data_IF_739979038751
#
_entry.id   IF_739979038751
#
_cell.length_a   1.000
_cell.length_b   1.000
_cell.length_c   1.000
_cell.angle_alpha   90.00
_cell.angle_beta   90.00
_cell.angle_gamma   90.00
#
_symmetry.space_group_name_H-M   'P 1'
#
loop_
_entity.id
_entity.type
_entity.pdbx_description
1 polymer ?
#
# COMPACT_ATOMS: atom_id res chain seq x y z
N UNK A 1 -11.34 -12.24 -0.81
CA UNK A 1 -12.46 -11.25 -0.57
C UNK A 1 -12.49 -10.06 -1.39
N UNK A 2 -13.28 -9.47 -1.74
CA UNK A 2 -13.20 -8.14 -3.11
C UNK A 2 -12.93 -7.22 -1.92
N UNK A 3 -12.51 -5.77 -3.16
CA UNK A 3 -12.98 -4.69 -2.60
C UNK A 3 -13.15 -3.96 -3.98
N UNK A 4 -13.77 -4.05 -4.84
CA UNK A 4 -14.03 -3.82 -6.16
C UNK A 4 -12.60 -3.77 -7.52
N UNK A 5 -13.02 -2.44 -7.95
CA UNK A 5 -11.57 -2.00 -9.00
C UNK A 5 -11.78 -2.95 -10.45
N UNK A 6 -10.68 -2.87 -11.38
CA UNK A 6 -10.23 -2.73 -12.45
C UNK A 6 -11.05 -4.65 -13.09
N UNK A 7 -10.45 -5.33 -12.17
CA UNK A 7 -10.73 -6.70 -12.46
C UNK A 7 -12.28 -7.28 -12.66
N UNK A 8 -13.01 -6.63 -11.69
CA UNK A 8 -14.42 -6.68 -12.43
C UNK A 8 -14.99 -5.40 -12.77
N UNK A 9 -14.20 -4.62 -13.39
CA UNK A 9 -14.70 -3.77 -14.51
C UNK A 9 -15.15 -4.26 -16.04
N UNK A 10 -15.93 -3.44 -17.04
CA UNK A 10 -16.39 -4.07 -17.82
C UNK A 10 -16.29 -2.47 -19.34
N UNK A 11 -14.84 -2.46 -19.98
CA UNK A 11 -15.12 -1.71 -20.89
C UNK A 11 -16.43 -1.76 -21.88
N UNK A 12 -16.49 -0.64 -22.81
CA UNK A 12 -17.46 -0.45 -24.09
C UNK A 12 -17.15 -1.75 -25.37
N UNK A 13 -15.65 -1.86 -25.47
CA UNK A 13 -15.28 -2.49 -26.31
C UNK A 13 -14.19 -3.60 -25.90
N UNK A 14 -13.55 -4.42 -26.49
CA UNK A 14 -12.13 -5.04 -26.70
C UNK A 14 -11.26 -4.45 -26.15
N UNK A 15 -10.80 -3.33 -27.13
CA UNK A 15 -9.77 -2.49 -26.99
C UNK A 15 -9.99 -1.83 -26.38
N UNK A 16 -11.32 -1.39 -25.17
CA UNK A 16 -10.82 -0.12 -24.37
C UNK A 16 -10.02 -0.85 -23.10
N UNK A 17 -9.17 0.13 -22.92
CA UNK A 17 -7.92 0.16 -21.26
C UNK A 17 -7.93 0.66 -20.42
N UNK A 18 -8.55 1.72 -20.81
CA UNK A 18 -8.94 3.01 -19.78
C UNK A 18 -10.16 3.66 -20.46
N UNK A 19 -10.33 4.58 -19.22
CA UNK A 19 -12.01 5.12 -18.87
C UNK A 19 -12.79 4.37 -19.27
N UNK A 20 -12.70 3.34 -18.35
CA UNK A 20 -14.17 1.96 -18.38
C UNK A 20 -14.90 2.68 -16.74
N UNK A 21 -16.07 2.25 -16.78
CA UNK A 21 -16.58 1.80 -15.01
C UNK A 21 -16.33 0.71 -14.47
N UNK A 22 -16.87 1.00 -13.42
CA UNK A 22 -16.46 -0.22 -12.08
C UNK A 22 -17.48 -0.70 -12.71
N UNK A 23 -17.26 -2.31 -12.99
CA UNK A 23 -18.61 -3.22 -13.68
C UNK A 23 -19.10 -4.04 -11.82
N UNK A 24 -20.70 -4.81 -12.66
CA UNK A 24 -21.06 -5.60 -12.19
C UNK A 24 -20.41 -7.39 -11.93
N UNK A 25 -19.51 -6.90 -12.20
CA UNK A 25 -18.99 -8.94 -12.71
C UNK A 25 -18.88 -9.27 -11.11
N UNK A 26 -19.19 -9.76 -10.51
CA UNK A 26 -18.99 -10.66 -8.80
C UNK A 26 -17.74 -11.39 -9.20
N UNK A 27 -16.77 -11.22 -7.86
CA UNK A 27 -15.75 -12.18 -8.37
C UNK A 27 -16.05 -13.55 -8.52
N UNK A 28 -17.69 -13.90 -7.96
CA UNK A 28 -17.79 -15.67 -8.79
C UNK A 28 -17.32 -15.49 -10.45
N UNK A 29 -17.88 -14.72 -11.05
CA UNK A 29 -18.06 -14.47 -12.90
C UNK A 29 -16.26 -14.71 -13.24
N UNK A 30 -15.33 -14.03 -12.47
CA UNK A 30 -13.77 -14.78 -12.40
C UNK A 30 -13.25 -15.84 -11.95
N UNK A 31 -14.21 -16.49 -10.83
CA UNK A 31 -13.67 -17.89 -10.42
C UNK A 31 -14.23 -18.98 -10.99
N UNK A 32 -15.27 -18.77 -11.93
CA UNK A 32 -16.01 -19.67 -12.81
C UNK A 32 -14.81 -19.94 -13.93
N UNK A 33 -14.29 -19.15 -14.20
CA UNK A 33 -13.16 -18.83 -15.43
C UNK A 33 -11.83 -20.16 -15.03
N UNK A 34 -11.96 -20.51 -13.71
CA UNK A 34 -10.75 -21.31 -13.22
C UNK A 34 -11.29 -22.93 -11.99
N UNK A 35 -11.86 -23.60 -13.06
CA UNK A 35 -12.61 -24.97 -12.78
C UNK A 35 -11.74 -25.67 -11.87
N UNK A 36 -10.49 -25.44 -12.45
CA UNK A 36 -9.68 -26.32 -11.96
C UNK A 36 -8.95 -26.06 -10.39
N UNK A 37 -9.23 -24.79 -10.19
CA UNK A 37 -8.53 -24.30 -9.14
C UNK A 37 -9.84 -24.61 -7.93
N UNK A 38 -10.99 -24.13 -8.22
CA UNK A 38 -12.19 -24.36 -7.76
C UNK A 38 -12.40 -25.95 -7.08
N UNK A 39 -11.50 -26.73 -7.52
CA UNK A 39 -11.31 -28.18 -7.19
C UNK A 39 -10.65 -28.68 -6.39
N UNK A 40 -9.65 -27.78 -6.27
CA UNK A 40 -8.35 -27.68 -5.10
C UNK A 40 -8.19 -27.16 -4.09
N UNK A 41 -9.32 -26.29 -4.07
CA UNK A 41 -8.62 -25.44 -2.74
C UNK A 41 -10.61 -25.40 -2.21
N UNK A 42 -10.94 -25.05 -1.32
CA UNK A 42 -12.02 -25.13 -0.21
C UNK A 42 -12.09 -23.36 -0.13
N UNK A 43 -13.03 -22.72 -0.60
CA UNK A 43 -13.44 -20.99 -1.27
C UNK A 43 -14.15 -20.52 -0.55
N UNK A 44 -13.78 -19.32 0.64
CA UNK A 44 -15.13 -18.82 0.62
C UNK A 44 -15.48 -17.52 0.44
N UNK A 45 -15.75 -16.64 0.34
CA UNK A 45 -16.27 -15.14 -0.73
C UNK A 45 -16.54 -14.16 0.37
N UNK A 46 -16.02 -13.13 0.15
CA UNK A 46 -16.78 -12.17 1.05
C UNK A 46 -16.18 -10.52 0.28
N UNK A 47 -17.47 -10.02 0.23
CA UNK A 47 -16.99 -8.70 -0.80
C UNK A 47 -17.35 -8.16 0.55
N UNK A 48 -16.34 -6.88 0.91
CA UNK A 48 -15.86 -6.00 1.70
C UNK A 48 -16.44 -4.31 1.21
N UNK A 49 -16.01 -4.34 0.07
CA UNK A 49 -16.79 -3.04 -0.94
C UNK A 49 -16.27 -3.42 -2.45
N UNK A 50 -17.14 -2.44 -2.88
CA UNK A 50 -16.82 -2.23 -4.51
C UNK A 50 -17.05 -1.05 -4.66
N UNK A 51 -15.81 -0.20 -4.53
CA UNK A 51 -15.46 0.89 -5.47
C UNK A 51 -14.09 0.47 -6.06
N UNK A 52 -13.80 1.54 -7.07
CA UNK A 52 -12.54 1.80 -7.31
C UNK A 52 -11.99 2.45 -6.36
N UNK A 53 -10.13 2.11 -6.69
CA UNK A 53 -9.60 2.46 -5.46
C UNK A 53 -8.81 3.77 -5.05
N UNK A 54 -9.45 4.88 -6.46
CA UNK A 54 -9.65 6.03 -6.36
C UNK A 54 -10.12 6.86 -5.48
N UNK A 55 -11.46 5.89 -4.63
CA UNK A 55 -12.28 6.22 -3.83
C UNK A 55 -11.98 5.08 -2.39
N UNK A 56 -11.21 4.99 -2.46
CA UNK A 56 -10.80 4.32 -1.62
C UNK A 56 -10.52 5.08 -0.06
N UNK A 57 -11.06 4.89 1.24
CA UNK A 57 -11.36 5.35 2.38
C UNK A 57 -10.83 4.66 3.59
N UNK A 58 -10.27 5.25 4.30
CA UNK A 58 -10.00 4.90 6.30
C UNK A 58 -10.62 3.95 6.53
N UNK A 59 -11.88 4.47 6.50
CA UNK A 59 -13.26 3.64 6.94
C UNK A 59 -13.45 1.91 5.88
N UNK A 60 -12.84 1.92 4.91
CA UNK A 60 -12.46 0.83 3.99
C UNK A 60 -11.63 0.12 4.44
N UNK A 61 -10.62 0.72 4.32
CA UNK A 61 -9.41 0.28 4.87
C UNK A 61 -9.54 -0.73 6.49
N UNK A 62 -10.48 0.13 7.44
CA UNK A 62 -10.42 -0.54 8.63
C UNK A 62 -11.78 -1.73 8.05
N UNK A 63 -12.43 -1.46 8.00
CA UNK A 63 -13.70 -2.82 7.50
C UNK A 63 -12.65 -3.87 6.44
N UNK A 64 -11.65 -3.37 6.14
CA UNK A 64 -10.64 -4.89 5.28
C UNK A 64 -9.82 -5.48 6.16
N UNK A 65 -9.50 -4.57 6.91
CA UNK A 65 -8.26 -5.02 7.99
C UNK A 65 -8.52 -5.73 8.99
N UNK A 66 -9.90 -5.54 9.59
CA UNK A 66 -11.24 -6.39 10.22
C UNK A 66 -11.21 -8.05 9.90
N UNK A 67 -11.83 -8.12 8.53
CA UNK A 67 -12.20 -9.01 8.07
C UNK A 67 -11.11 -9.76 7.49
N UNK A 68 -10.03 -9.56 7.36
CA UNK A 68 -9.23 -10.03 6.87
C UNK A 68 -8.21 -10.25 8.47
N UNK A 69 -8.25 -9.74 9.26
CA UNK A 69 -7.68 -10.29 10.89
C UNK A 69 -8.78 -11.56 10.84
N UNK A 70 -10.10 -10.99 11.32
CA UNK A 70 -11.20 -12.30 11.29
C UNK A 70 -10.77 -13.48 10.60
N UNK A 71 -10.24 -13.40 9.31
CA UNK A 71 -10.53 -14.18 8.31
C UNK A 71 -8.87 -15.23 9.18
N UNK A 72 -8.11 -14.63 9.35
CA UNK A 72 -6.79 -15.20 9.90
C UNK A 72 -6.91 -15.65 10.66
N UNK A 73 -7.73 -15.60 11.88
CA UNK A 73 -7.55 -16.03 13.71
C UNK A 73 -8.60 -17.18 13.33
N UNK A 74 -8.56 -17.62 12.63
CA UNK A 74 -9.38 -18.87 12.13
C UNK A 74 -8.83 -20.30 11.85
N UNK A 75 -8.67 -21.27 12.55
CA UNK A 75 -7.88 -22.46 12.42
C UNK A 75 -8.30 -23.04 11.08
N UNK A 76 -9.48 -22.98 10.29
CA UNK A 76 -10.11 -23.33 8.58
C UNK A 76 -9.63 -22.62 7.83
N UNK A 77 -9.40 -21.46 8.14
CA UNK A 77 -8.96 -20.35 7.33
C UNK A 77 -6.71 -20.35 7.15
N UNK A 78 -6.37 -21.25 5.77
CA UNK A 78 -5.17 -21.22 5.64
C UNK A 78 -4.16 -20.11 5.19
N UNK A 79 -4.94 -19.06 4.24
CA UNK A 79 -4.56 -17.78 3.35
C UNK A 79 -5.73 -16.85 3.35
N UNK A 80 -5.55 -15.60 3.12
CA UNK A 80 -6.14 -14.88 2.11
C UNK A 80 -6.07 -13.95 1.33
N UNK A 81 -6.81 -13.85 -0.03
CA UNK A 81 -6.31 -13.08 -1.29
C UNK A 81 -7.58 -12.07 -1.31
N UNK A 82 -6.89 -11.15 -1.80
CA UNK A 82 -7.32 -9.86 -2.30
C UNK A 82 -7.62 -9.33 -3.10
N UNK A 83 -8.96 -9.23 -4.00
CA UNK A 83 -8.77 -8.40 -4.95
C UNK A 83 -9.09 -6.75 -5.15
N UNK A 84 -8.28 -6.01 -5.61
CA UNK A 84 -8.60 -4.70 -5.30
C UNK A 84 -8.09 -3.70 -6.39
N UNK A 85 -8.48 -2.77 -6.41
CA UNK A 85 -8.19 -1.16 -7.62
C UNK A 85 -6.74 -1.45 -7.42
N UNK A 86 -5.80 -0.85 -8.57
CA UNK A 86 -4.69 -1.12 -8.69
C UNK A 86 -4.87 0.68 -8.22
N UNK A 87 -4.75 1.95 -7.91
CA UNK A 87 -4.31 2.87 -7.62
C UNK A 87 -4.10 3.52 -6.73
N UNK A 88 -4.18 2.89 -5.89
CA UNK A 88 -4.08 2.89 -4.24
C UNK A 88 -3.37 1.64 -3.80
N UNK A 89 -3.32 0.41 -4.44
CA UNK A 89 -3.12 -1.22 -3.80
C UNK A 89 -1.91 -0.91 -2.96
N UNK A 90 -0.93 0.04 -3.32
CA UNK A 90 0.53 -0.28 -2.60
C UNK A 90 -0.61 0.31 -1.05
N UNK A 91 -0.70 1.31 -1.15
CA UNK A 91 -0.90 1.72 -0.42
C UNK A 91 -1.58 0.92 1.23
N UNK A 92 -2.82 0.51 0.54
CA UNK A 92 -3.41 -0.81 1.62
C UNK A 92 -2.78 -1.89 1.73
N UNK A 93 -1.97 -2.19 0.27
CA UNK A 93 -1.31 -3.12 0.89
C UNK A 93 0.00 -3.19 2.08
N UNK A 94 0.30 -1.69 2.22
CA UNK A 94 1.45 -1.59 3.11
C UNK A 94 0.53 -1.54 4.23
N UNK A 95 -0.81 -0.77 4.54
CA UNK A 95 -1.66 -0.47 5.71
C UNK A 95 -1.83 -1.99 6.37
N UNK A 96 -2.26 -2.93 5.35
CA UNK A 96 -1.98 -4.09 5.90
C UNK A 96 -1.28 -4.60 6.58
N UNK A 97 0.09 -4.35 5.92
CA UNK A 97 1.76 -5.29 6.19
C UNK A 97 1.62 -4.65 7.71
N UNK A 98 1.81 -3.56 8.11
CA UNK A 98 1.50 -3.09 9.54
C UNK A 98 0.71 -3.55 10.13
N UNK A 99 -0.37 -3.97 10.19
CA UNK A 99 -1.54 -3.71 10.74
C UNK A 99 -1.83 -5.13 11.42
N UNK A 100 -1.65 -5.86 10.34
CA UNK A 100 -2.50 -7.40 11.06
C UNK A 100 -1.39 -8.28 11.71
N UNK A 101 -2.29 -8.74 12.35
CA UNK A 101 -1.28 -10.02 13.49
C UNK A 101 -1.46 -11.40 13.23
N UNK A 102 -0.51 -11.89 11.87
CA UNK A 102 -0.86 -12.95 11.35
C UNK A 102 0.82 -13.38 10.69
N UNK A 103 0.64 -14.65 10.91
CA UNK A 103 1.82 -15.46 10.09
C UNK A 103 1.38 -16.34 8.84
N UNK A 104 0.29 -16.60 8.66
CA UNK A 104 -0.74 -16.94 7.28
C UNK A 104 -0.18 -15.62 6.15
N UNK A 105 -0.93 -16.22 4.58
CA UNK A 105 -0.40 -15.17 3.52
C UNK A 105 -1.22 -14.99 3.28
N UNK A 106 -1.27 -13.55 3.05
CA UNK A 106 -2.04 -12.38 3.13
C UNK A 106 -1.82 -12.05 1.42
N UNK A 107 -2.18 -11.68 0.28
CA UNK A 107 -1.87 -11.71 -0.96
C UNK A 107 -3.07 -10.75 -1.68
N UNK A 108 -2.57 -9.91 -1.76
CA UNK A 108 -3.29 -8.83 -2.69
C UNK A 108 -2.92 -8.72 -4.42
N UNK A 109 -4.19 -8.78 -5.07
CA UNK A 109 -4.10 -8.65 -6.58
C UNK A 109 -5.22 -7.60 -7.32
N UNK A 110 -4.90 -7.58 -8.52
CA UNK A 110 -5.82 -6.65 -8.98
C UNK A 110 -5.49 -7.13 -10.97
N UNK A 111 -6.24 -5.96 -12.06
CA UNK A 111 -5.72 -6.07 -13.15
C UNK A 111 -5.58 -4.54 -12.95
N UNK A 112 -4.85 -4.57 -14.52
CA UNK A 112 -4.66 -3.10 -15.18
C UNK A 112 -5.49 -3.08 -16.08
N UNK A 113 -6.27 -4.35 -16.99
CA UNK A 113 -7.10 -4.36 -18.05
C UNK A 113 -8.51 -4.51 -17.69
N UNK A 114 -9.83 -4.13 -18.15
CA UNK A 114 -10.86 -4.60 -17.35
C UNK A 114 -11.20 -5.76 -18.37
N UNK A 115 -11.75 -6.68 -17.21
CA UNK A 115 -12.66 -8.26 -17.68
C UNK A 115 -12.59 -8.48 -19.10
N UNK A 116 -13.37 -7.48 -19.83
CA UNK A 116 -13.71 -7.48 -21.55
C UNK A 116 -12.60 -7.33 -21.94
N UNK A 117 -11.51 -6.54 -21.46
CA UNK A 117 -10.37 -6.20 -22.95
C UNK A 117 -9.88 -7.30 -23.04
N UNK A 118 -8.98 -7.14 -24.62
CA UNK A 118 -8.40 -8.18 -25.09
C UNK A 118 -7.30 -8.35 -24.83
N UNK A 119 -6.37 -9.49 -24.25
CA UNK A 119 -5.79 -10.02 -22.93
C UNK A 119 -5.79 -9.38 -21.87
N UNK A 120 -7.03 -9.29 -21.34
CA UNK A 120 -6.72 -8.94 -19.81
C UNK A 120 -6.13 -9.72 -18.21
N UNK A 121 -5.42 -9.36 -17.93
CA UNK A 121 -4.52 -9.67 -17.22
C UNK A 121 -4.78 -10.17 -15.89
N UNK A 122 -6.11 -9.76 -15.50
CA UNK A 122 -7.45 -10.18 -14.09
C UNK A 122 -7.03 -11.74 -13.78
N UNK A 123 -7.37 -12.80 -14.74
CA UNK A 123 -7.58 -14.40 -14.45
C UNK A 123 -6.36 -14.94 -13.89
N UNK A 124 -5.47 -14.10 -14.82
CA UNK A 124 -3.79 -15.17 -14.40
C UNK A 124 -3.50 -14.28 -13.39
N UNK A 125 -3.47 -12.88 -13.02
CA UNK A 125 -3.15 -12.39 -11.61
C UNK A 125 -3.81 -13.02 -10.47
N UNK A 126 -5.02 -13.41 -10.70
CA UNK A 126 -6.05 -14.24 -9.70
C UNK A 126 -5.56 -15.52 -9.49
N UNK A 127 -5.32 -15.96 -10.59
CA UNK A 127 -5.20 -17.52 -10.36
C UNK A 127 -3.45 -17.53 -9.60
N UNK A 128 -2.80 -16.73 -10.26
CA UNK A 128 -1.23 -16.65 -9.63
C UNK A 128 -1.16 -16.24 -7.87
N UNK A 129 -2.15 -15.14 -7.54
CA UNK A 129 -2.28 -15.06 -6.37
C UNK A 129 -2.68 -16.02 -4.93
N UNK A 130 -3.82 -16.90 -6.04
CA UNK A 130 -4.12 -17.83 -5.17
C UNK A 130 -2.79 -19.34 -5.07
N UNK A 131 -2.30 -19.44 -6.30
CA UNK A 131 -0.45 -20.42 -6.30
C UNK A 131 -0.07 -20.02 -4.82
N UNK A 132 0.59 -18.38 -4.90
CA UNK A 132 1.15 -17.82 -3.78
C UNK A 132 0.79 -18.13 -2.24
N UNK A 133 -0.81 -17.79 -2.77
CA UNK A 133 -1.19 -18.12 -1.40
C UNK A 133 -1.41 -19.38 -0.90
N UNK A 134 -1.34 -20.46 -1.39
CA UNK A 134 -1.08 -21.62 -1.11
C UNK A 134 0.32 -22.39 -1.18
N UNK A 135 1.52 -21.38 -1.15
CA UNK A 135 2.73 -22.00 -1.17
C UNK A 135 3.61 -22.03 0.53
N UNK A 136 3.96 -22.98 0.99
CA UNK A 136 4.62 -22.91 2.33
C UNK A 136 5.63 -21.86 2.11
N UNK A 137 6.12 -21.58 1.23
CA UNK A 137 6.77 -20.30 1.67
C UNK A 137 6.54 -19.03 1.77
N UNK A 138 5.78 -18.61 0.97
CA UNK A 138 4.66 -17.45 1.70
C UNK A 138 4.30 -16.81 3.22
N UNK A 139 4.67 -18.10 3.89
CA UNK A 139 4.29 -18.13 4.97
C UNK A 139 4.98 -17.11 5.78
N UNK A 140 4.71 -16.37 6.88
CA UNK A 140 5.55 -15.05 7.47
C UNK A 140 5.97 -14.08 6.32
N UNK A 141 5.81 -13.84 5.33
CA UNK A 141 6.16 -12.81 4.65
C UNK A 141 5.61 -11.55 4.22
N UNK A 142 4.18 -11.73 5.61
CA UNK A 142 3.59 -10.46 5.62
C UNK A 142 2.49 -10.43 4.66
N UNK A 143 2.50 -9.20 3.95
CA UNK A 143 1.50 -8.99 2.70
C UNK A 143 2.20 -8.76 1.33
N UNK A 144 2.12 -9.50 0.13
CA UNK A 144 2.45 -9.64 -0.88
C UNK A 144 1.29 -9.59 -1.65
N UNK A 145 1.98 -8.52 -3.18
CA UNK A 145 1.34 -7.99 -4.17
C UNK A 145 1.97 -9.29 -4.71
N UNK A 146 0.81 -9.55 -5.62
CA UNK A 146 1.12 -11.12 -6.69
C UNK A 146 0.54 -9.92 -8.31
N UNK A 147 0.99 -9.58 -9.29
CA UNK A 147 0.59 -9.25 -10.82
C UNK A 147 1.58 -9.54 -11.54
N UNK A 148 1.35 -9.48 -12.73
CA UNK A 148 2.07 -9.95 -14.20
C UNK A 148 3.01 -11.10 -13.60
N UNK A 149 3.06 -11.89 -12.98
CA UNK A 149 3.50 -13.44 -12.82
C UNK A 149 4.76 -12.76 -11.79
N UNK A 150 4.69 -11.93 -10.90
CA UNK A 150 5.76 -11.22 -9.97
C UNK A 150 5.42 -10.78 -8.57
N UNK A 151 6.11 -11.58 -7.61
CA UNK A 151 5.69 -11.76 -5.97
C UNK A 151 6.67 -10.41 -5.43
N UNK A 152 5.73 -9.37 -5.29
CA UNK A 152 6.29 -8.02 -4.49
C UNK A 152 5.89 -8.38 -2.73
N UNK A 153 6.51 -7.66 -2.10
CA UNK A 153 6.60 -6.80 -1.03
C UNK A 153 5.34 -5.76 -0.86
N UNK A 154 4.65 -5.72 -0.05
CA UNK A 154 3.74 -4.57 0.22
C UNK A 154 4.61 -3.56 0.55
N UNK A 155 5.96 -3.53 1.26
CA UNK A 155 6.71 -2.52 1.52
C UNK A 155 7.18 -1.85 0.27
N UNK A 156 7.77 -2.34 -0.72
CA UNK A 156 8.64 -1.87 -1.97
C UNK A 156 8.11 -1.99 -2.88
N UNK A 157 6.91 -2.85 -3.59
CA UNK A 157 6.17 -2.98 -4.48
C UNK A 157 5.66 -1.57 -4.23
N UNK A 158 5.76 -0.82 -5.88
CA UNK A 158 5.37 0.60 -5.98
C UNK A 158 4.42 0.72 -7.56
N UNK A 159 3.73 1.37 -7.89
CA UNK A 159 2.98 1.93 -9.02
C UNK A 159 4.23 2.69 -9.96
N UNK A 160 4.64 1.60 -11.25
CA UNK A 160 5.52 2.60 -11.85
C UNK A 160 5.08 3.05 -13.25
N UNK A 161 3.89 2.45 -13.32
CA UNK A 161 3.20 3.30 -14.53
C UNK A 161 1.96 3.36 -14.55
N UNK A 162 1.31 4.76 -15.32
CA UNK A 162 -0.36 4.74 -15.14
C UNK A 162 -1.05 3.49 -15.76
N UNK A 163 -0.69 2.89 -17.60
CA UNK A 163 -1.57 1.97 -17.96
C UNK A 163 -0.38 0.76 -18.35
N UNK A 164 0.77 0.22 -18.09
CA UNK A 164 0.78 -0.87 -18.33
C UNK A 164 0.76 -1.88 -17.71
N UNK A 165 0.52 -3.01 -18.03
CA UNK A 165 0.00 -4.93 -17.03
C UNK A 165 1.68 -4.71 -16.50
N UNK A 166 2.89 -4.37 -16.37
CA UNK A 166 4.43 -4.60 -15.82
C UNK A 166 4.24 -3.48 -15.20
N UNK A 167 3.34 -2.82 -14.25
CA UNK A 167 3.18 -1.00 -13.76
C UNK A 167 3.99 -1.16 -12.17
N UNK A 168 3.49 -2.50 -11.50
CA UNK A 168 4.41 -2.72 -10.03
C UNK A 168 5.16 -3.17 -10.28
N UNK A 169 6.32 -2.45 -9.11
CA UNK A 169 7.99 -2.95 -9.03
C UNK A 169 8.41 -2.43 -7.81
N UNK A 170 8.96 -3.24 -7.29
CA UNK A 170 10.29 -3.44 -5.60
C UNK A 170 11.29 -2.27 -6.10
N UNK A 171 11.35 -2.16 -7.42
CA UNK A 171 12.50 -1.55 -8.16
C UNK A 171 13.86 -1.80 -7.65
N UNK A 172 14.64 -0.92 -7.03
CA UNK A 172 16.64 -1.18 -6.62
C UNK A 172 16.08 -2.24 -5.57
N UNK A 173 15.08 -2.89 -5.05
CA UNK A 173 14.90 -3.11 -3.57
C UNK A 173 14.62 -5.13 -3.95
N UNK A 174 14.25 -4.80 -5.56
CA UNK A 174 13.99 -6.25 -6.05
C UNK A 174 12.40 -6.97 -5.41
N UNK A 175 12.03 -7.87 -5.99
CA UNK A 175 11.06 -8.91 -5.66
C UNK A 175 10.91 -10.04 -4.60
N UNK A 176 10.14 -10.45 -4.07
CA UNK A 176 10.43 -11.77 -3.34
C UNK A 176 10.59 -12.91 -4.19
N UNK A 177 9.76 -12.74 -5.68
CA UNK A 177 9.88 -13.83 -6.41
C UNK A 177 8.62 -13.89 -7.77
N UNK A 178 9.01 -15.32 -8.24
CA UNK A 178 7.57 -14.84 -9.30
C UNK A 178 6.91 -16.59 -9.49
N UNK A 179 6.24 -16.23 -10.38
CA UNK A 179 5.23 -17.42 -10.71
C UNK A 179 5.54 -17.57 -12.34
N UNK A 180 6.43 -18.85 -12.45
CA UNK A 180 5.78 -19.17 -13.97
C UNK A 180 5.45 -20.42 -14.01
N UNK A 181 4.75 -20.82 -14.96
CA UNK A 181 4.30 -22.16 -15.24
C UNK A 181 3.64 -23.05 -14.35
N UNK A 182 2.67 -22.15 -13.20
CA UNK A 182 2.78 -22.88 -12.21
C UNK A 182 3.51 -23.19 -10.77
N UNK A 183 4.90 -23.11 -11.37
CA UNK A 183 5.43 -23.11 -10.53
C UNK A 183 6.12 -21.51 -9.59
N UNK A 184 5.80 -21.74 -8.00
CA UNK A 184 6.09 -20.44 -6.94
C UNK A 184 7.45 -20.57 -6.98
N UNK A 185 7.87 -19.56 -6.98
CA UNK A 185 9.75 -19.59 -6.91
C UNK A 185 9.52 -18.29 -6.13
N UNK A 186 10.39 -18.23 -4.59
CA UNK A 186 10.94 -17.34 -3.79
C UNK A 186 12.45 -17.58 -3.86
N UNK A 187 13.06 -15.97 -4.09
CA UNK A 187 14.26 -16.12 -4.58
C UNK A 187 14.94 -15.15 -3.02
N UNK A 188 13.76 -14.48 -2.53
CA UNK A 188 14.33 -13.41 -1.36
C UNK A 188 13.09 -13.48 -0.67
N UNK A 189 13.55 -12.75 0.76
CA UNK A 189 12.31 -12.75 2.32
C UNK A 189 12.29 -11.11 1.88
N UNK A 190 11.02 -11.06 3.19
CA UNK A 190 10.89 -9.75 3.33
C UNK A 190 11.76 -9.81 4.60
N UNK A 191 12.61 -8.72 5.16
CA UNK A 191 13.58 -8.59 6.37
C UNK A 191 13.30 -7.31 6.81
N UNK A 192 12.57 -6.87 6.52
CA UNK A 192 11.89 -5.65 7.20
C UNK A 192 10.53 -5.73 8.59
N UNK A 193 10.19 -5.04 9.45
CA UNK A 193 9.22 -6.14 10.29
C UNK A 193 8.41 -5.23 9.82
N UNK A 194 7.53 -6.57 10.29
CA UNK A 194 5.79 -6.20 9.43
C UNK A 194 5.21 -7.59 10.37
N UNK A 195 3.81 -7.30 10.08
CA UNK A 195 2.98 -8.11 10.97
C UNK A 195 2.73 -8.15 12.39
N UNK A 196 3.37 -9.03 12.56
CA UNK A 196 3.27 -9.82 13.94
C UNK A 196 4.37 -8.95 14.75
N UNK A 197 5.33 -8.32 14.11
CA UNK A 197 6.83 -7.75 14.75
C UNK A 197 6.38 -6.33 14.42
N UNK A 198 5.35 -6.19 14.34
CA UNK A 198 5.11 -3.98 14.08
C UNK A 198 4.19 -3.68 15.89
N UNK A 199 4.08 -2.74 16.32
CA UNK A 199 3.48 -2.35 17.11
C UNK A 199 2.35 -2.17 16.91
N UNK A 200 1.44 -1.98 15.93
CA UNK A 200 0.39 -1.45 15.42
C UNK A 200 -0.96 -2.71 15.35
N UNK A 201 -2.05 -2.51 15.36
CA UNK A 201 -2.71 -3.66 15.35
C UNK A 201 -4.49 -2.74 15.48
N UNK A 202 -5.35 -3.71 14.63
CA UNK A 202 -6.83 -3.75 14.35
C UNK A 202 -7.87 -2.79 15.43
N UNK A 203 -7.06 -3.54 16.56
CA UNK A 203 -7.97 -2.95 17.81
C UNK A 203 -7.47 -1.00 18.34
N UNK A 204 -5.85 -1.21 17.81
CA UNK A 204 -5.96 0.84 17.99
C UNK A 204 -7.27 1.07 17.61
N UNK A 205 -8.17 1.32 16.65
CA UNK A 205 -9.06 1.69 16.01
C UNK A 205 -10.19 1.07 16.69
N UNK A 206 -11.08 2.33 16.99
CA UNK A 206 -12.72 1.98 17.50
C UNK A 206 -13.40 2.02 16.34
N UNK A 207 -14.45 1.32 16.52
CA UNK A 207 -15.51 0.97 15.36
C UNK A 207 -15.44 1.69 14.42
N UNK A 208 -15.39 3.61 14.72
CA UNK A 208 -16.22 4.30 13.76
C UNK A 208 -14.83 5.38 13.64
N UNK A 209 -13.71 5.18 13.92
CA UNK A 209 -12.52 6.41 14.02
C UNK A 209 -11.77 6.50 12.63
N UNK A 210 -11.58 7.67 12.76
CA UNK A 210 -10.85 7.70 11.38
C UNK A 210 -9.41 8.19 12.05
N UNK A 211 -8.70 7.91 10.49
CA UNK A 211 -7.11 8.23 10.97
C UNK A 211 -6.60 9.62 11.14
N UNK A 212 -5.76 9.98 12.10
CA UNK A 212 -5.13 11.36 11.95
C UNK A 212 -4.82 11.81 10.61
N UNK A 213 -5.20 13.09 10.57
CA UNK A 213 -4.88 13.99 9.25
C UNK A 213 -3.55 13.95 8.43
N UNK A 214 -3.03 13.58 7.61
CA UNK A 214 -1.44 13.58 7.46
C UNK A 214 -1.66 14.07 5.96
N UNK A 215 -1.13 15.27 5.29
CA UNK A 215 -0.99 15.37 4.25
C UNK A 215 -0.17 15.02 3.29
N UNK A 216 0.26 14.96 2.14
CA UNK A 216 1.18 15.02 1.13
C UNK A 216 1.23 16.21 0.51
N UNK A 217 2.70 16.80 0.22
CA UNK A 217 3.03 18.30 -0.11
C UNK A 217 4.29 17.80 -1.13
N UNK A 218 3.65 17.69 -2.30
CA UNK A 218 4.88 17.29 -3.41
C UNK A 218 5.28 18.93 -4.12
N UNK A 219 6.59 18.78 -3.47
CA UNK A 219 7.42 19.97 -3.87
C UNK A 219 8.05 20.22 -5.47
N UNK A 220 8.23 21.48 -6.08
CA UNK A 220 7.93 22.01 -7.35
C UNK A 220 9.34 23.05 -7.35
N UNK A 221 10.22 23.40 -8.53
CA UNK A 221 10.31 24.54 -8.99
C UNK A 221 9.69 25.81 -8.36
N UNK A 222 10.20 26.79 -7.90
CA UNK A 222 9.37 27.84 -7.10
C UNK A 222 8.13 27.29 -5.83
N UNK A 223 8.48 26.47 -4.80
CA UNK A 223 7.74 26.41 -4.30
C UNK A 223 7.60 27.32 -3.11
N UNK A 224 6.94 27.64 -2.48
CA UNK A 224 7.11 29.17 -1.43
C UNK A 224 6.86 29.02 -0.19
N UNK A 225 6.12 27.65 0.23
CA UNK A 225 5.88 26.63 1.06
C UNK A 225 4.31 26.99 1.86
N UNK A 226 3.75 27.88 0.46
CA UNK A 226 2.21 27.90 1.47
C UNK A 226 0.71 27.11 1.71
N UNK A 227 1.45 25.87 0.70
CA UNK A 227 0.89 24.21 0.53
C UNK A 227 0.87 23.87 1.96
N UNK A 228 2.38 24.33 2.64
CA UNK A 228 2.36 23.31 4.24
C UNK A 228 1.85 24.05 5.03
N UNK A 229 1.38 25.90 5.37
CA UNK A 229 0.79 26.36 5.74
C UNK A 229 -0.90 25.93 5.66
N UNK A 230 -1.23 26.19 4.77
CA UNK A 230 -2.33 25.67 4.36
C UNK A 230 -2.64 24.31 4.94
N UNK A 231 -2.30 22.84 4.72
CA UNK A 231 -2.56 21.89 5.52
C UNK A 231 -1.99 22.30 7.34
N UNK A 232 -1.56 23.06 7.64
CA UNK A 232 -1.54 23.31 9.11
C UNK A 232 -2.97 23.82 9.72
N UNK A 233 -3.15 25.14 8.68
CA UNK A 233 -4.52 25.73 9.13
C UNK A 233 -6.00 24.48 8.61
N UNK A 234 -5.52 23.68 8.15
CA UNK A 234 -6.51 22.65 7.70
C UNK A 234 -6.63 21.38 9.20
N UNK A 235 -5.48 21.67 10.09
CA UNK A 235 -5.51 20.78 11.14
C UNK A 235 -5.02 19.45 10.91
N UNK A 236 -3.77 19.35 9.87
CA UNK A 236 -3.31 18.27 9.54
C UNK A 236 -2.15 18.54 10.81
N UNK A 237 -2.42 16.49 11.72
CA UNK A 237 -1.28 16.05 12.58
C UNK A 237 -0.03 16.00 11.74
N UNK A 238 0.25 15.41 10.71
CA UNK A 238 1.34 15.60 9.89
C UNK A 238 1.26 15.97 8.28
N UNK A 239 2.56 16.01 8.25
CA UNK A 239 2.76 16.36 6.32
C UNK A 239 3.69 15.43 6.32
N UNK A 240 3.71 14.77 5.12
CA UNK A 240 4.67 14.09 4.38
C UNK A 240 5.79 15.18 3.31
N UNK A 241 6.31 15.75 3.46
CA UNK A 241 6.82 16.58 2.14
C UNK A 241 8.08 16.08 1.43
N UNK A 242 7.45 15.84 0.28
CA UNK A 242 7.95 15.27 -0.98
C UNK A 242 8.86 15.80 -1.81
N UNK A 243 10.02 16.48 -0.93
CA UNK A 243 11.36 16.95 -1.50
C UNK A 243 11.99 16.82 -3.26
N UNK A 244 12.64 17.57 -2.94
CA UNK A 244 13.09 17.41 -4.30
C UNK A 244 14.59 16.39 -4.68
N UNK A 245 14.92 15.38 -4.90
CA UNK A 245 15.94 14.43 -5.47
C UNK A 245 15.96 13.99 -3.79
N UNK A 246 17.31 13.81 -3.21
CA UNK A 246 17.59 13.42 -1.54
C UNK A 246 16.41 13.99 -1.21
N UNK A 247 15.34 14.73 -1.07
CA UNK A 247 14.42 14.89 0.17
C UNK A 247 14.51 16.49 -0.18
N UNK A 248 14.80 17.33 -0.96
CA UNK A 248 16.11 18.82 -0.74
C UNK A 248 15.11 19.48 -0.37
N UNK A 249 14.67 20.23 0.52
CA UNK A 249 13.84 21.13 0.67
C UNK A 249 14.44 22.87 0.24
N UNK A 250 13.57 23.65 -0.38
CA UNK A 250 13.98 25.20 -1.10
C UNK A 250 13.71 25.57 0.25
N UNK A 251 14.96 27.05 0.12
CA UNK A 251 15.35 27.71 1.41
C UNK A 251 13.53 28.44 1.70
N UNK A 252 12.70 28.99 0.80
CA UNK A 252 11.52 29.45 1.11
C UNK A 252 10.83 28.68 1.78
N UNK A 253 10.93 27.21 1.57
CA UNK A 253 9.75 26.53 2.27
C UNK A 253 10.00 26.01 3.99
N UNK A 254 11.28 25.92 4.03
CA UNK A 254 11.92 25.48 5.13
C UNK A 254 11.12 26.05 6.41
N UNK A 255 11.30 27.41 6.95
CA UNK A 255 10.49 28.52 7.61
C UNK A 255 9.37 27.82 7.65
N UNK A 256 8.27 27.64 6.87
CA UNK A 256 7.04 26.78 6.99
C UNK A 256 6.90 25.30 7.90
N UNK A 257 8.04 24.58 7.75
CA UNK A 257 8.09 23.40 7.88
C UNK A 257 8.62 23.28 9.12
N UNK A 258 9.34 23.87 9.69
CA UNK A 258 9.49 24.25 10.91
C UNK A 258 8.94 24.74 11.89
N UNK A 259 8.11 25.77 11.57
CA UNK A 259 6.61 26.64 12.05
C UNK A 259 5.62 25.03 12.41
N UNK A 260 5.40 24.50 11.52
CA UNK A 260 4.65 23.34 11.36
C UNK A 260 4.95 22.14 13.02
N UNK A 261 6.67 21.89 12.56
CA UNK A 261 7.23 21.31 13.54
C UNK A 261 7.07 21.43 14.84
N UNK A 262 7.28 22.89 15.20
CA UNK A 262 7.08 23.99 16.28
C UNK A 262 5.21 23.89 16.77
N UNK A 263 4.49 23.57 16.17
CA UNK A 263 2.97 23.75 16.14
C UNK A 263 3.21 22.12 16.79
N UNK A 264 3.49 21.41 16.47
CA UNK A 264 3.17 19.82 17.62
C UNK A 264 3.29 18.89 15.73
N UNK A 265 3.24 19.47 14.52
CA UNK A 265 2.85 18.53 13.16
C UNK A 265 4.01 17.75 13.46
N UNK A 266 3.91 16.82 12.87
CA UNK A 266 5.05 15.85 12.48
C UNK A 266 5.45 15.99 11.06
N UNK A 267 6.53 16.21 10.81
CA UNK A 267 6.72 16.45 9.78
C UNK A 267 7.68 15.28 8.72
N UNK A 268 7.55 14.77 7.66
CA UNK A 268 8.74 13.53 7.32
C UNK A 268 8.73 13.94 6.23
N UNK A 269 10.28 13.95 6.13
CA UNK A 269 11.09 14.41 4.69
C UNK A 269 11.54 13.10 3.76
N UNK A 270 10.31 13.49 2.65
CA UNK A 270 10.53 12.17 1.88
C UNK A 270 10.96 12.48 0.21
N UNK A 271 11.33 11.46 -0.45
CA UNK A 271 11.21 12.55 -1.90
C UNK A 271 10.10 12.64 -3.20
N UNK A 272 10.07 13.06 -4.14
CA UNK A 272 9.23 13.15 -5.27
C UNK A 272 9.75 11.49 -6.36
N UNK A 273 11.01 11.85 -5.89
CA UNK A 273 11.51 10.50 -6.78
C UNK A 273 11.28 9.37 -6.26
N UNK A 274 10.56 8.15 -7.31
CA UNK A 274 10.11 7.10 -6.56
C UNK A 274 11.29 6.23 -6.03
N UNK A 275 12.00 6.09 -6.52
CA UNK A 275 13.62 5.35 -6.13
C UNK A 275 15.04 5.77 -5.61
N UNK A 276 15.33 5.25 -4.12
CA UNK A 276 16.56 5.61 -3.63
C UNK A 276 16.06 5.78 -2.06
N UNK A 277 17.08 6.41 -1.30
CA UNK A 277 16.35 6.70 -0.19
C UNK A 277 16.96 7.81 0.22
N UNK A 278 15.73 8.40 1.12
CA UNK A 278 16.32 9.95 1.83
C UNK A 278 17.49 9.96 3.13
N UNK A 279 19.10 10.00 2.52
CA UNK A 279 19.43 10.22 3.18
C UNK A 279 19.79 11.75 4.21
N UNK A 280 21.04 11.73 5.17
CA UNK A 280 21.12 12.86 5.33
C UNK A 280 20.47 13.94 4.93
N UNK A 281 20.25 14.83 5.62
CA UNK A 281 19.84 16.26 5.52
C UNK A 281 21.04 17.25 5.99
N UNK A 282 20.78 18.47 5.77
CA UNK A 282 21.40 19.56 6.75
C UNK A 282 21.13 19.90 7.99
N UNK A 283 22.30 19.85 8.89
CA UNK A 283 21.63 20.46 10.19
C UNK A 283 20.41 20.60 10.78
N UNK A 284 20.11 21.90 10.25
CA UNK A 284 19.57 22.82 9.98
C UNK A 284 17.94 22.36 9.95
N UNK A 285 17.45 21.16 9.19
CA UNK A 285 16.41 20.06 8.64
C UNK A 285 16.06 19.36 9.77
N UNK A 286 17.33 19.16 10.39
CA UNK A 286 17.09 17.89 11.74
C UNK A 286 16.88 18.77 13.38
N UNK A 287 17.12 20.04 12.70
CA UNK A 287 16.62 21.41 14.35
C UNK A 287 15.90 21.37 14.34
N UNK A 288 15.33 21.30 12.84
CA UNK A 288 13.68 22.28 12.34
C UNK A 288 13.07 20.89 13.14
N UNK A 289 13.99 19.81 13.40
CA UNK A 289 12.16 18.77 14.11
C UNK A 289 11.80 17.42 12.74
N UNK A 290 12.81 17.75 11.71
CA UNK A 290 12.06 17.12 10.58
C UNK A 290 12.52 15.40 10.30
N UNK A 291 12.12 14.65 10.15
CA UNK A 291 12.54 13.27 9.98
C UNK A 291 12.24 12.42 8.47
N UNK A 292 13.60 11.74 7.90
CA UNK A 292 13.89 11.30 6.73
C UNK A 292 12.92 9.77 6.44
N UNK A 293 12.01 9.54 5.88
CA UNK A 293 12.10 8.65 5.58
C UNK A 293 12.16 7.46 5.17
N UNK A 294 13.56 7.60 4.75
CA UNK A 294 14.47 6.54 4.47
C UNK A 294 14.14 6.28 3.29
N UNK A 295 14.30 4.89 2.99
CA UNK A 295 13.47 4.38 1.64
C UNK A 295 11.95 4.27 1.45
N UNK A 296 11.02 4.81 2.41
CA UNK A 296 10.01 4.72 1.92
C UNK A 296 9.60 5.94 1.02
N UNK A 297 8.34 5.48 -0.02
CA UNK A 297 7.95 6.50 -0.66
C UNK A 297 7.31 7.55 0.50
N UNK A 298 6.97 8.59 -0.31
CA UNK A 298 6.25 9.75 0.54
C UNK A 298 4.48 9.10 0.70
N UNK A 299 4.11 8.29 -0.11
CA UNK A 299 2.50 7.30 -0.15
C UNK A 299 2.32 6.60 0.93
N UNK A 300 4.26 5.47 1.15
CA UNK A 300 3.71 4.62 2.35
C UNK A 300 4.24 5.54 3.31
N UNK A 301 5.51 6.89 3.54
CA UNK A 301 5.74 7.22 4.87
C UNK A 301 4.30 7.96 5.55
N UNK A 302 3.05 8.35 4.46
CA UNK A 302 2.01 8.60 4.38
C UNK A 302 1.47 7.73 5.64
N UNK A 303 1.18 6.61 5.33
CA UNK A 303 0.56 5.72 5.85
C UNK A 303 0.92 5.17 6.86
N UNK A 304 2.05 4.94 7.25
CA UNK A 304 3.42 5.06 8.55
C UNK A 304 3.21 6.03 9.14
N UNK A 305 3.17 7.01 8.89
CA UNK A 305 3.14 8.19 10.07
C UNK A 305 0.93 8.48 10.61
N UNK A 306 0.24 8.26 9.97
CA UNK A 306 -0.92 7.67 10.11
C UNK A 306 -1.13 7.10 11.35
N UNK A 307 0.26 5.55 11.21
CA UNK A 307 -0.32 4.76 12.30
C UNK A 307 0.29 5.16 13.61
N UNK A 308 1.30 5.47 13.35
CA UNK A 308 2.25 6.27 14.12
C UNK A 308 1.58 7.01 15.24
N UNK A 309 1.24 7.92 14.49
CA UNK A 309 0.19 9.11 15.63
C UNK A 309 -0.80 8.68 15.94
N UNK A 310 -1.70 7.49 15.46
CA UNK A 310 -3.06 7.06 16.04
C UNK A 310 -2.29 6.42 17.09
N UNK A 311 -1.52 6.03 17.26
CA UNK A 311 -1.03 5.11 18.34
C UNK A 311 -0.21 5.81 19.49
N UNK A 312 -0.12 6.90 19.27
CA UNK A 312 0.56 8.53 20.30
C UNK A 312 1.67 8.34 20.07
N UNK A 313 2.07 7.98 18.95
CA UNK A 313 4.07 7.76 18.98
C UNK A 313 4.15 9.30 18.58
N UNK A 314 4.92 10.17 18.93
CA UNK A 314 4.81 11.82 18.38
C UNK A 314 6.37 12.07 18.72
N UNK A 315 7.22 11.20 19.57
CA UNK A 315 8.02 11.80 19.79
C UNK A 315 9.31 11.37 18.52
N UNK A 316 10.12 12.56 18.46
CA UNK A 316 11.30 12.58 16.63
C UNK A 316 12.28 11.60 17.06
N UNK A 317 12.70 11.10 17.87
CA UNK A 317 13.52 9.94 17.76
C UNK A 317 13.20 8.93 17.70
N UNK A 318 12.14 8.71 18.59
CA UNK A 318 11.10 7.44 18.09
C UNK A 318 10.41 7.23 16.67
N UNK A 319 9.91 8.27 16.10
CA UNK A 319 9.61 8.23 14.89
C UNK A 319 10.98 8.14 14.11
N UNK A 320 12.24 8.56 14.03
CA UNK A 320 13.40 8.68 13.42
C UNK A 320 13.70 7.02 13.37
N UNK A 321 13.62 6.49 14.85
CA UNK A 321 13.89 5.05 14.86
C UNK A 321 12.67 4.17 13.93
N UNK A 322 11.79 4.18 13.91
CA UNK A 322 10.35 3.69 13.11
C UNK A 322 10.61 3.86 11.83
N UNK A 323 10.97 5.38 11.20
CA UNK A 323 10.59 4.94 10.33
C UNK A 323 12.09 4.66 8.90
N UNK A 324 13.53 4.13 10.18
CA UNK A 324 14.37 3.20 9.49
C UNK A 324 14.28 2.25 9.42
N UNK A 325 13.71 1.42 10.34
CA UNK A 325 13.16 0.05 10.91
C UNK A 325 12.11 -0.35 9.91
N UNK A 326 11.08 0.47 9.72
CA UNK A 326 9.88 0.01 8.99
C UNK A 326 9.83 0.42 7.39
#
# INVERSE_FOLDING_TARGET
>A
MSTGGTIVSSGESATQTTGYRLGNLGIDALLNQLPDLKARIDLEELAVSHVDSSSMTSEIWLKLARAVQAACDREDVSAVVITHGRDTMEETAYFLHLILKTQKPVVITGAMRPATALSSDGILNLYNAFQVAASDESLGQGVMMVLNNTIGTARFSTKTHSTNVATFSGLINGELGAVVDNAVMFNNRCLRPHTMQTPFSIEDFARNESFPRVDIVFSHADDDGELVKACVACGAKGIVFAGLGNGCIPDRVLPALAEASRKGVRVIRASRVFCGAVFNGLSEWEEAGLISSWNLSAIKARVLLQLALKKGITDIDALRTMFRDY
#
